data_IF_128591513869
#
_entry.id   IF_128591513869
#
_cell.length_a   1.000
_cell.length_b   1.000
_cell.length_c   1.000
_cell.angle_alpha   90.00
_cell.angle_beta   90.00
_cell.angle_gamma   90.00
#
_symmetry.space_group_name_H-M   'P 1'
#
loop_
_entity.id
_entity.type
_entity.pdbx_description
1 polymer ?
#
# COMPACT_ATOMS: atom_id res chain seq x y z
N UNK A 1 -2.21 3.11 -3.50
CA UNK A 1 -1.15 3.79 -3.07
C UNK A 1 -0.28 2.39 -2.50
N UNK A 2 0.89 2.52 -2.39
CA UNK A 2 2.03 1.71 -2.40
C UNK A 2 2.34 1.70 -0.03
N UNK A 3 2.08 1.02 0.66
CA UNK A 3 2.64 0.94 1.66
C UNK A 3 4.12 0.16 1.87
N UNK A 4 4.75 1.06 2.52
CA UNK A 4 6.37 0.37 2.82
C UNK A 4 6.60 1.11 4.31
N UNK A 5 7.09 -0.62 4.69
CA UNK A 5 8.15 -1.19 6.06
C UNK A 5 9.52 0.03 6.29
N UNK A 6 9.45 0.64 7.33
CA UNK A 6 10.75 1.48 8.09
C UNK A 6 10.85 1.05 9.73
N UNK A 7 11.63 -0.14 9.63
CA UNK A 7 11.96 -0.85 11.02
C UNK A 7 13.21 0.22 11.87
N UNK A 8 14.05 0.81 10.80
CA UNK A 8 14.75 1.40 11.29
C UNK A 8 14.47 2.88 11.52
N UNK A 9 13.39 3.46 11.68
CA UNK A 9 12.90 4.78 12.16
C UNK A 9 12.83 5.51 13.37
N UNK A 10 13.86 5.79 13.51
CA UNK A 10 14.33 6.25 14.85
C UNK A 10 13.30 6.31 16.01
N UNK A 11 12.21 7.04 15.98
CA UNK A 11 10.97 7.47 16.20
C UNK A 11 9.86 5.91 17.02
N UNK A 12 9.67 5.20 16.12
CA UNK A 12 8.92 3.87 15.91
C UNK A 12 9.14 3.31 14.97
N UNK A 13 9.86 1.37 15.22
CA UNK A 13 9.87 0.46 14.91
C UNK A 13 8.80 0.67 14.02
N UNK A 14 7.78 0.42 14.33
CA UNK A 14 6.68 -0.40 13.17
C UNK A 14 5.85 0.50 12.51
N UNK A 15 7.08 1.81 12.36
CA UNK A 15 6.39 2.83 10.98
C UNK A 15 6.24 2.31 9.53
N UNK A 16 5.24 2.89 9.11
CA UNK A 16 4.76 2.01 7.42
C UNK A 16 4.67 4.11 6.79
N UNK A 17 5.68 3.70 5.86
CA UNK A 17 5.44 4.77 5.04
C UNK A 17 4.23 4.50 3.41
N UNK A 18 3.26 5.72 3.87
CA UNK A 18 2.17 5.68 2.84
C UNK A 18 2.98 6.16 1.24
N UNK A 19 3.53 5.84 0.36
CA UNK A 19 3.79 6.92 -1.13
C UNK A 19 2.30 6.17 -2.14
N UNK A 20 2.62 7.55 -2.84
CA UNK A 20 1.80 7.95 -4.07
C UNK A 20 2.56 7.97 -5.22
N UNK A 21 2.51 6.96 -6.10
CA UNK A 21 3.79 7.68 -7.29
C UNK A 21 5.09 7.86 -6.89
N UNK A 22 5.61 7.04 -6.24
CA UNK A 22 6.55 7.37 -5.08
C UNK A 22 6.94 8.18 -4.42
N UNK A 23 6.02 9.32 -4.04
CA UNK A 23 6.17 10.42 -3.59
C UNK A 23 5.67 10.04 -2.69
N UNK A 24 6.26 10.26 -1.44
CA UNK A 24 6.03 9.96 0.37
C UNK A 24 4.89 11.31 0.78
N UNK A 25 3.69 10.44 1.05
CA UNK A 25 2.20 11.38 1.54
C UNK A 25 2.75 11.36 2.83
N UNK A 26 2.63 9.94 3.65
CA UNK A 26 3.03 10.59 5.16
C UNK A 26 3.26 8.93 5.65
N UNK A 27 3.14 9.19 6.96
CA UNK A 27 2.95 8.05 8.03
C UNK A 27 1.15 6.89 8.22
N UNK A 28 1.24 5.89 8.46
CA UNK A 28 0.10 5.43 8.71
C UNK A 28 0.07 5.64 10.28
N UNK A 29 -1.33 6.06 10.77
CA UNK A 29 -1.12 6.45 12.50
C UNK A 29 -0.40 5.07 13.11
N UNK A 30 0.40 5.59 14.26
CA UNK A 30 1.14 4.50 15.45
C UNK A 30 0.25 3.21 15.74
N UNK A 31 -1.03 3.50 16.06
CA UNK A 31 -1.71 2.20 16.65
C UNK A 31 -2.36 1.46 15.67
N UNK A 32 -2.49 1.90 14.04
CA UNK A 32 -2.43 1.15 12.62
C UNK A 32 -1.12 0.31 12.69
N UNK A 33 -0.25 1.08 12.61
CA UNK A 33 1.43 0.73 12.63
C UNK A 33 2.01 -0.76 13.17
N UNK A 34 1.02 0.14 14.43
CA UNK A 34 1.83 -1.25 15.71
C UNK A 34 1.05 -2.59 15.09
N UNK A 35 -0.17 -2.14 14.54
CA UNK A 35 -1.40 -3.88 14.21
C UNK A 35 -0.75 -5.26 13.07
N UNK A 36 -0.50 -3.75 12.01
CA UNK A 36 -0.14 -4.05 10.88
C UNK A 36 1.61 -4.36 10.47
N UNK A 37 2.61 -3.71 10.74
CA UNK A 37 3.81 -3.84 10.90
C UNK A 37 4.56 -5.65 10.70
N UNK A 38 4.26 -6.10 12.04
CA UNK A 38 4.18 -7.36 12.26
C UNK A 38 4.03 -8.10 11.38
N UNK A 39 2.57 -8.15 10.74
CA UNK A 39 2.30 -8.95 9.80
C UNK A 39 2.50 -9.04 8.27
N UNK A 40 2.70 -7.39 8.22
CA UNK A 40 3.72 -7.18 7.40
C UNK A 40 5.18 -7.77 6.70
N UNK A 41 5.86 -7.92 8.27
CA UNK A 41 7.36 -8.68 8.82
C UNK A 41 7.16 -9.97 8.29
N UNK A 42 6.03 -10.56 8.48
CA UNK A 42 5.70 -11.62 8.27
C UNK A 42 5.35 -12.48 7.09
N UNK A 43 4.99 -11.30 6.28
CA UNK A 43 4.86 -11.72 4.82
C UNK A 43 3.60 -11.42 3.93
N UNK A 44 2.90 -10.60 5.26
CA UNK A 44 1.08 -10.31 4.78
C UNK A 44 1.28 -9.37 3.86
N UNK A 45 0.89 -9.14 2.44
CA UNK A 45 0.17 -7.98 1.84
C UNK A 45 -1.14 -7.62 2.46
N UNK A 46 -1.00 -6.03 2.14
CA UNK A 46 -1.94 -5.17 1.83
C UNK A 46 -2.17 -4.45 1.00
N UNK A 47 -3.84 -3.96 0.94
CA UNK A 47 -3.90 -2.92 -0.06
C UNK A 47 -4.56 -1.85 0.67
N UNK A 48 -4.17 -0.59 0.01
CA UNK A 48 -4.42 0.81 0.85
C UNK A 48 -4.91 1.67 -0.35
N UNK A 49 -6.20 1.89 0.25
CA UNK A 49 -7.24 2.93 -0.90
C UNK A 49 -7.25 4.18 0.39
N UNK A 50 -7.59 5.31 -0.52
CA UNK A 50 -8.20 6.13 0.12
C UNK A 50 -9.74 6.75 0.09
N UNK A 51 -10.19 6.76 1.22
CA UNK A 51 -11.51 6.74 0.83
C UNK A 51 -12.42 8.03 1.30
N UNK A 52 -11.49 9.27 1.60
CA UNK A 52 -11.94 10.22 1.97
C UNK A 52 -10.49 11.36 1.84
N UNK A 53 -10.39 12.40 0.64
CA UNK A 53 -9.61 13.78 1.07
C UNK A 53 -10.06 14.44 1.42
N UNK A 54 -11.44 14.59 2.34
CA UNK A 54 -11.36 16.26 2.97
C UNK A 54 -10.25 16.43 3.50
N UNK A 55 -9.48 17.73 3.08
CA UNK A 55 -8.54 18.47 3.58
C UNK A 55 -8.52 19.05 5.23
N UNK A 56 -9.99 18.34 6.00
CA UNK A 56 -9.40 18.57 7.37
C UNK A 56 -8.72 17.30 8.09
N UNK A 57 -8.89 15.98 7.20
CA UNK A 57 -8.76 14.78 7.78
C UNK A 57 -8.61 13.54 6.89
N UNK A 58 -7.70 13.39 6.02
CA UNK A 58 -7.92 11.95 5.40
C UNK A 58 -7.65 10.93 5.66
N UNK A 59 -9.00 10.37 5.20
CA UNK A 59 -9.00 8.56 6.14
C UNK A 59 -8.51 7.54 5.58
N UNK A 60 -7.63 7.17 5.94
CA UNK A 60 -6.64 5.64 5.26
C UNK A 60 -7.44 4.69 5.29
N UNK A 61 -7.62 3.64 5.04
CA UNK A 61 -7.93 2.36 4.88
C UNK A 61 -7.65 1.22 4.40
N UNK A 62 -6.61 0.32 5.55
CA UNK A 62 -6.11 -0.71 4.96
C UNK A 62 -6.77 -1.80 4.99
N UNK A 63 -6.76 -2.72 3.96
CA UNK A 63 -7.34 -3.74 3.42
C UNK A 63 -6.37 -5.09 3.44
N UNK A 64 -6.30 -6.07 4.18
CA UNK A 64 -5.55 -7.41 4.35
C UNK A 64 -5.81 -8.09 3.22
N UNK A 65 -5.31 -8.52 2.42
CA UNK A 65 -5.41 -9.66 0.83
C UNK A 65 -4.86 -10.34 1.49
N UNK A 66 -5.45 -11.90 1.14
CA UNK A 66 -4.95 -12.92 1.12
C UNK A 66 -4.61 -13.21 0.09
N UNK A 67 -3.20 -14.31 0.33
CA UNK A 67 -2.80 -14.79 -1.12
C UNK A 67 -3.01 -16.02 -1.71
N UNK A 68 -4.32 -15.97 -2.00
CA UNK A 68 -4.72 -17.30 -2.97
C UNK A 68 -3.39 -17.69 -3.67
N UNK A 69 -2.25 -18.44 -3.31
CA UNK A 69 -1.72 -19.31 -3.94
C UNK A 69 -2.83 -20.81 -4.67
N UNK A 70 -3.20 -20.36 -5.30
CA UNK A 70 -3.70 -21.70 -6.84
C UNK A 70 -4.02 -21.17 -7.75
N UNK A 71 -3.41 -21.70 -8.64
CA UNK A 71 -3.66 -22.06 -10.17
C UNK A 71 -3.85 -20.84 -11.07
N UNK A 72 -2.68 -20.19 -11.07
CA UNK A 72 -3.31 -19.35 -12.60
C UNK A 72 -3.29 -20.26 -13.92
N UNK A 73 -4.02 -21.09 -14.41
CA UNK A 73 -4.31 -21.31 -15.83
C UNK A 73 -4.92 -19.61 -16.21
N UNK A 74 -3.99 -19.58 -17.22
CA UNK A 74 -3.90 -18.87 -18.56
C UNK A 74 -5.51 -18.59 -19.08
N UNK A 75 -6.34 -17.72 -18.66
CA UNK A 75 -7.63 -17.04 -19.05
C UNK A 75 -8.31 -16.49 -18.97
N UNK A 76 -7.91 -15.06 -17.96
CA UNK A 76 -8.90 -13.81 -18.04
C UNK A 76 -8.72 -12.89 -18.23
N UNK A 77 -8.82 -12.08 -18.64
CA UNK A 77 -8.17 -10.62 -20.01
C UNK A 77 -8.47 -9.22 -18.48
N UNK A 78 -8.73 -9.90 -17.69
CA UNK A 78 -8.52 -8.72 -16.13
C UNK A 78 -7.15 -8.97 -15.69
N UNK A 79 -6.97 -9.75 -15.82
CA UNK A 79 -5.30 -9.83 -14.78
C UNK A 79 -4.18 -9.41 -15.83
N UNK A 80 -4.43 -8.64 -17.14
CA UNK A 80 -3.35 -8.25 -17.57
C UNK A 80 -3.28 -6.94 -17.81
N UNK A 81 -4.27 -6.30 -17.01
CA UNK A 81 -4.42 -4.86 -16.85
C UNK A 81 -3.74 -4.42 -15.36
N UNK A 82 -3.21 -5.16 -14.93
CA UNK A 82 -2.39 -5.17 -13.26
C UNK A 82 -1.25 -4.60 -13.55
N UNK A 83 -0.45 -4.76 -14.72
CA UNK A 83 0.79 -4.70 -15.12
C UNK A 83 0.91 -3.37 -15.85
N UNK A 84 0.07 -2.92 -16.09
CA UNK A 84 0.05 -0.99 -16.32
C UNK A 84 0.73 -0.04 -15.47
N UNK A 85 2.04 -0.15 -15.37
CA UNK A 85 3.00 0.87 -14.63
C UNK A 85 2.23 2.28 -14.95
N UNK A 86 1.97 2.54 -13.73
CA UNK A 86 1.26 3.89 -13.78
C UNK A 86 2.61 4.82 -13.71
N UNK A 87 3.03 5.01 -14.68
CA UNK A 87 4.63 5.77 -15.15
C UNK A 87 4.19 6.98 -14.94
N UNK A 88 4.74 7.38 -13.97
CA UNK A 88 4.50 8.80 -13.68
C UNK A 88 5.34 9.85 -14.56
N UNK A 89 6.30 9.04 -15.18
CA UNK A 89 7.07 10.07 -16.32
C UNK A 89 6.34 10.34 -17.57
N UNK A 90 5.33 10.12 -18.00
CA UNK A 90 4.47 11.05 -19.20
C UNK A 90 3.03 11.61 -18.68
N UNK A 91 3.40 12.97 -18.14
CA UNK A 91 2.35 13.66 -18.25
C UNK A 91 2.19 13.92 -19.64
N UNK A 92 0.88 13.48 -20.12
CA UNK A 92 0.21 13.53 -21.34
C UNK A 92 0.66 15.25 -21.81
N UNK A 93 1.02 15.25 -23.32
CA UNK A 93 0.87 16.50 -24.18
C UNK A 93 -0.07 17.25 -24.05
#
# INVERSE_FOLDING_TARGET
LKLVRQPDNKYDSNAIAVLSCNVHVGYLPREIAQELAPRMDKGEWFQCFVIDSSLEKPCIRVRSAPLQKSHISESHPWYEKIGERYDCTNPGM
#
